data_IF_996068766418
#
_entry.id   IF_996068766418
#
_cell.length_a   1.000
_cell.length_b   1.000
_cell.length_c   1.000
_cell.angle_alpha   90.00
_cell.angle_beta   90.00
_cell.angle_gamma   90.00
#
_symmetry.space_group_name_H-M   'P 1'
#
loop_
_entity.id
_entity.type
_entity.pdbx_description
1 polymer ?
#
# COMPACT_ATOMS: atom_id res chain seq x y z
N UNK A 1 5.85 21.08 -15.64
CA UNK A 1 6.10 20.92 -14.60
C UNK A 1 7.42 20.08 -14.54
N UNK A 2 8.31 21.05 -13.41
CA UNK A 2 9.74 20.67 -13.72
C UNK A 2 9.71 19.43 -12.47
N UNK A 3 10.92 18.88 -12.81
CA UNK A 3 10.97 17.58 -11.73
C UNK A 3 11.20 18.26 -9.94
N UNK A 4 11.65 19.00 -9.91
CA UNK A 4 11.58 19.64 -8.14
C UNK A 4 10.52 19.81 -8.06
N UNK A 5 9.14 20.26 -9.03
CA UNK A 5 8.20 20.44 -9.03
C UNK A 5 6.92 19.53 -8.86
N UNK A 6 7.43 18.25 -9.43
CA UNK A 6 6.57 17.11 -9.43
C UNK A 6 6.88 16.42 -7.52
N UNK A 7 7.92 16.84 -7.58
CA UNK A 7 8.59 16.16 -6.17
C UNK A 7 7.55 16.73 -4.83
N UNK A 8 7.64 17.97 -5.11
CA UNK A 8 7.40 19.03 -4.20
C UNK A 8 5.65 18.65 -3.98
N UNK A 9 5.08 18.49 -5.31
CA UNK A 9 3.92 17.79 -5.25
C UNK A 9 3.43 16.34 -4.79
N UNK A 10 3.93 15.66 -5.32
CA UNK A 10 4.06 14.12 -5.00
C UNK A 10 4.45 14.45 -3.07
N UNK A 11 5.56 14.85 -2.28
CA UNK A 11 5.57 15.40 -0.70
C UNK A 11 4.45 15.64 0.00
N UNK A 12 3.89 16.48 -0.82
CA UNK A 12 2.61 17.47 -0.21
C UNK A 12 1.58 16.26 0.02
N UNK A 13 1.37 15.47 -1.37
CA UNK A 13 0.43 14.66 -1.20
C UNK A 13 0.81 13.26 -0.40
N UNK A 14 1.75 13.19 0.07
CA UNK A 14 1.91 12.16 1.15
C UNK A 14 1.63 12.37 2.66
N UNK A 15 1.64 13.85 2.80
CA UNK A 15 1.51 14.39 4.26
C UNK A 15 0.19 14.97 4.46
N UNK A 16 -0.33 14.94 2.92
CA UNK A 16 -2.13 15.03 3.19
C UNK A 16 -2.78 13.70 3.61
N UNK A 17 -2.04 12.81 2.73
CA UNK A 17 -2.91 11.29 2.95
C UNK A 17 -1.94 9.99 3.70
N UNK A 18 -1.31 10.28 4.81
CA UNK A 18 -0.52 9.59 5.49
C UNK A 18 -1.31 8.06 5.33
N UNK A 19 -0.38 6.99 4.95
CA UNK A 19 -1.52 6.07 4.48
C UNK A 19 -1.28 5.11 6.14
N UNK A 20 -0.47 5.40 7.11
CA UNK A 20 -0.28 4.82 8.40
C UNK A 20 -1.97 4.18 9.10
N UNK A 21 -2.55 5.60 8.73
CA UNK A 21 -4.15 5.73 9.03
C UNK A 21 -5.06 4.24 8.82
N UNK A 22 -5.09 4.34 7.40
CA UNK A 22 -5.18 3.41 6.53
C UNK A 22 -4.89 2.18 6.54
N UNK A 23 -3.40 2.09 7.10
CA UNK A 23 -2.54 0.57 7.32
C UNK A 23 -3.03 0.01 8.61
N UNK A 24 -3.38 0.59 9.61
CA UNK A 24 -3.81 0.06 10.87
C UNK A 24 -5.04 -0.01 10.98
N UNK A 25 -5.84 0.47 10.16
CA UNK A 25 -7.12 0.33 10.23
C UNK A 25 -7.34 -1.34 9.15
N UNK A 26 -7.04 -2.00 8.07
CA UNK A 26 -6.38 -2.75 7.61
C UNK A 26 -5.80 -4.00 8.52
N UNK A 27 -5.21 -3.67 9.12
CA UNK A 27 -4.20 -4.81 9.71
C UNK A 27 -5.00 -5.16 11.19
N UNK A 28 -5.66 -4.00 11.55
CA UNK A 28 -6.82 -5.23 12.88
C UNK A 28 -7.78 -5.67 12.12
N UNK A 29 -8.51 -5.24 10.73
CA UNK A 29 -9.05 -6.02 9.98
C UNK A 29 -8.59 -7.52 9.97
N UNK A 30 -7.40 -7.46 8.88
CA UNK A 30 -6.73 -8.55 9.15
C UNK A 30 -6.70 -9.41 10.23
N UNK A 31 -5.90 -9.50 11.27
CA UNK A 31 -6.24 -10.09 12.10
C UNK A 31 -7.23 -10.65 12.92
N UNK A 32 -8.18 -9.68 13.16
CA UNK A 32 -9.69 -9.96 13.22
C UNK A 32 -10.41 -11.16 12.61
N UNK A 33 -9.99 -10.89 11.18
CA UNK A 33 -10.34 -12.77 10.14
C UNK A 33 -10.22 -13.58 10.66
N UNK A 34 -9.23 -13.95 11.68
CA UNK A 34 -8.72 -15.38 11.76
C UNK A 34 -8.63 -15.87 10.56
N UNK A 35 -7.92 -15.51 9.55
CA UNK A 35 -7.60 -16.17 8.47
C UNK A 35 -6.03 -16.45 8.19
N UNK A 36 -5.03 -16.28 9.32
CA UNK A 36 -3.75 -16.18 9.55
C UNK A 36 -3.86 -17.08 11.10
N UNK A 37 -3.04 -18.38 10.99
CA UNK A 37 -2.59 -19.16 11.98
C UNK A 37 -1.17 -18.82 12.02
N UNK A 38 -0.43 -17.88 13.22
CA UNK A 38 0.29 -17.16 13.63
C UNK A 38 0.48 -17.30 15.25
N UNK A 39 -0.10 -18.16 15.62
CA UNK A 39 0.29 -18.31 17.28
C UNK A 39 1.22 -19.18 17.37
N UNK A 40 2.00 -20.41 15.92
CA UNK A 40 3.20 -20.89 16.11
C UNK A 40 4.09 -20.40 15.26
N UNK A 41 4.43 -19.26 15.12
CA UNK A 41 5.36 -18.92 14.15
C UNK A 41 6.09 -18.65 15.25
N UNK A 42 7.32 -18.80 14.54
CA UNK A 42 8.68 -18.45 15.09
C UNK A 42 8.70 -16.87 16.03
N UNK A 43 9.54 -16.73 16.92
CA UNK A 43 9.61 -15.60 17.79
C UNK A 43 9.85 -14.36 16.56
N UNK A 44 11.19 -14.73 16.01
CA UNK A 44 11.69 -13.57 15.10
C UNK A 44 11.21 -13.58 13.68
N UNK A 45 10.42 -14.52 13.67
CA UNK A 45 9.59 -14.14 11.81
C UNK A 45 8.92 -13.00 11.91
N UNK A 46 9.11 -12.56 10.77
CA UNK A 46 8.43 -11.36 10.25
C UNK A 46 7.70 -11.70 9.17
N UNK A 47 6.93 -13.33 8.86
CA UNK A 47 6.55 -13.83 7.89
C UNK A 47 5.00 -13.63 7.79
N UNK A 48 4.45 -13.25 8.68
CA UNK A 48 2.98 -13.18 9.07
C UNK A 48 2.66 -11.44 9.08
N UNK A 49 3.86 -10.78 9.30
CA UNK A 49 3.84 -9.38 9.64
C UNK A 49 3.53 -8.76 7.80
N UNK A 50 4.63 -9.68 7.07
CA UNK A 50 5.07 -9.33 5.14
C UNK A 50 3.89 -9.63 5.04
N UNK A 51 3.28 -10.84 5.19
CA UNK A 51 1.75 -11.65 4.32
C UNK A 51 0.53 -10.66 4.62
N UNK A 52 0.53 -9.79 5.50
CA UNK A 52 -0.53 -9.44 6.23
C UNK A 52 -0.34 -7.78 5.22
N UNK A 53 1.14 -7.43 5.73
CA UNK A 53 1.50 -6.00 5.00
C UNK A 53 1.57 -5.92 3.23
N UNK A 54 1.78 -7.13 2.97
CA UNK A 54 1.77 -7.43 1.25
C UNK A 54 0.05 -6.97 0.95
N UNK A 55 -0.80 -7.52 1.58
CA UNK A 55 -1.89 -8.19 1.49
C UNK A 55 -2.66 -6.42 1.94
N UNK A 56 -2.24 -5.43 2.75
CA UNK A 56 -3.01 -4.16 2.67
C UNK A 56 -2.60 -3.15 1.77
N UNK A 57 -1.06 -3.55 0.93
CA UNK A 57 -0.40 -2.52 0.19
C UNK A 57 -1.56 -2.98 -1.08
N UNK A 58 -1.73 -4.16 -1.50
CA UNK A 58 -2.70 -5.09 -2.59
C UNK A 58 -4.06 -3.80 -2.58
N UNK A 59 -4.69 -4.45 -1.81
CA UNK A 59 -6.30 -3.44 -1.12
C UNK A 59 -6.05 -2.43 -1.22
N UNK A 60 -4.88 -1.60 -0.68
CA UNK A 60 -4.75 -0.06 -1.23
C UNK A 60 -4.34 0.34 -2.48
N UNK A 61 -3.77 0.01 -3.08
CA UNK A 61 -3.36 0.04 -4.52
C UNK A 61 -4.75 -0.39 -5.37
N UNK A 62 -5.69 -1.18 -4.90
CA UNK A 62 -6.67 -1.23 -6.06
C UNK A 62 -7.89 -0.14 -6.16
N UNK A 63 -7.79 0.61 -4.54
CA UNK A 63 -8.28 1.90 -4.24
C UNK A 63 -7.75 2.67 -5.00
N UNK A 64 -6.32 3.04 -5.02
CA UNK A 64 -5.92 4.35 -5.73
C UNK A 64 -5.52 4.13 -6.99
N UNK A 65 -6.18 3.19 -7.85
CA UNK A 65 -6.04 2.80 -9.27
C UNK A 65 -6.75 4.08 -9.76
N UNK A 66 -6.07 4.28 -10.99
CA UNK A 66 -6.52 5.69 -11.92
C UNK A 66 -7.90 5.13 -12.46
N UNK A 67 -9.24 6.00 -12.22
CA UNK A 67 -10.29 5.71 -13.29
C UNK A 67 -10.01 6.07 -14.25
N UNK A 68 -9.51 7.42 -14.94
CA UNK A 68 -9.34 7.56 -16.35
C UNK A 68 -8.60 6.13 -17.26
N UNK A 69 -8.74 5.92 -18.36
CA UNK A 69 -7.80 4.91 -19.08
C UNK A 69 -6.68 5.07 -19.15
N UNK A 70 -6.18 6.13 -19.59
CA UNK A 70 -5.10 6.91 -19.85
C UNK A 70 -4.05 6.74 -18.83
N UNK A 71 -4.51 7.24 -17.81
CA UNK A 71 -3.54 7.49 -15.96
C UNK A 71 -3.56 6.26 -16.02
N UNK A 72 -4.40 5.37 -15.89
CA UNK A 72 -4.27 4.20 -16.20
C UNK A 72 -3.60 3.06 -16.22
N UNK A 73 -2.98 3.30 -17.82
CA UNK A 73 -2.53 2.66 -19.16
C UNK A 73 -0.67 3.31 -17.90
N UNK A 74 -0.44 4.50 -18.16
CA UNK A 74 0.77 5.58 -17.71
C UNK A 74 1.13 4.80 -16.17
N UNK A 75 -0.02 4.36 -15.16
CA UNK A 75 0.40 3.97 -14.13
C UNK A 75 1.03 2.53 -14.52
N UNK A 76 0.38 1.43 -14.94
CA UNK A 76 0.58 0.13 -15.19
C UNK A 76 2.26 -0.09 -16.37
N UNK A 77 2.32 1.63 -16.91
CA UNK A 77 3.37 1.20 -17.50
C UNK A 77 4.84 1.72 -16.33
N UNK A 78 4.49 2.22 -16.03
CA UNK A 78 5.37 3.22 -14.22
C UNK A 78 5.95 1.66 -13.54
N UNK A 79 5.30 0.65 -13.20
CA UNK A 79 5.14 -0.42 -12.78
C UNK A 79 6.39 -1.43 -12.99
N UNK A 80 6.25 -0.85 -14.58
CA UNK A 80 7.64 -2.03 -15.00
C UNK A 80 8.96 -1.70 -14.83
N UNK A 81 9.03 -0.04 -13.96
CA UNK A 81 10.14 0.46 -13.73
C UNK A 81 10.65 0.15 -12.58
N UNK A 82 9.41 -0.21 -11.38
CA UNK A 82 9.46 -0.13 -10.09
C UNK A 82 9.57 -1.39 -9.19
#
# INVERSE_FOLDING_TARGET
MTTEQLKEQFLGLLTINLPNSEIVLLFNKAIESGALDYENEEEDSYRTAKIIYHAILCKMAQHWKPLDPINRCDSEKLKRYL
#
